data_IF_218308498985
#
_entry.id   IF_218308498985
#
_cell.length_a   1.000
_cell.length_b   1.000
_cell.length_c   1.000
_cell.angle_alpha   90.00
_cell.angle_beta   90.00
_cell.angle_gamma   90.00
#
_symmetry.space_group_name_H-M   'P 1'
#
loop_
_entity.id
_entity.type
_entity.pdbx_description
1 polymer ?
#
# COMPACT_ATOMS: atom_id res chain seq x y z
N UNK A 1 24.42 -34.43 -50.48
CA UNK A 1 23.59 -34.59 -49.31
C UNK A 1 24.95 -34.12 -48.55
N UNK A 2 24.84 -33.09 -47.43
CA UNK A 2 23.65 -32.09 -46.81
C UNK A 2 24.33 -32.17 -45.73
N UNK A 3 24.49 -30.79 -45.33
CA UNK A 3 25.46 -30.25 -44.19
C UNK A 3 24.80 -29.95 -42.60
N UNK A 4 24.78 -30.43 -41.70
CA UNK A 4 23.86 -30.14 -40.51
C UNK A 4 25.20 -29.93 -38.97
N UNK A 5 25.67 -28.84 -39.12
CA UNK A 5 26.06 -28.11 -37.57
C UNK A 5 25.49 -28.27 -36.83
N UNK A 6 25.21 -29.03 -35.58
CA UNK A 6 24.43 -28.88 -34.47
C UNK A 6 24.82 -27.82 -33.95
N UNK A 7 24.27 -26.49 -33.66
CA UNK A 7 24.46 -25.38 -32.64
C UNK A 7 24.11 -25.94 -31.43
N UNK A 8 24.48 -25.65 -30.33
CA UNK A 8 24.15 -25.99 -29.29
C UNK A 8 23.41 -24.73 -28.86
N UNK A 9 22.03 -24.74 -28.73
CA UNK A 9 21.23 -23.40 -28.60
C UNK A 9 21.23 -22.96 -26.84
N UNK A 10 22.48 -22.06 -26.46
CA UNK A 10 22.41 -21.19 -25.39
C UNK A 10 21.20 -20.36 -25.75
N UNK A 11 20.01 -20.53 -24.72
CA UNK A 11 19.31 -20.09 -24.76
C UNK A 11 19.89 -18.81 -23.38
N UNK A 12 20.74 -17.98 -24.21
CA UNK A 12 21.34 -16.43 -23.07
C UNK A 12 19.92 -15.68 -22.87
N UNK A 13 19.29 -16.16 -21.58
CA UNK A 13 18.85 -15.08 -20.92
C UNK A 13 19.06 -13.90 -21.01
N UNK A 14 19.04 -12.87 -20.66
CA UNK A 14 20.12 -11.64 -21.28
C UNK A 14 19.81 -11.01 -20.17
N UNK A 15 20.67 -11.01 -19.74
CA UNK A 15 21.08 -9.83 -17.94
C UNK A 15 20.68 -8.43 -18.81
N UNK A 16 19.89 -7.97 -19.58
CA UNK A 16 19.92 -6.72 -19.81
C UNK A 16 19.25 -6.19 -18.75
N UNK A 17 18.20 -6.51 -17.84
CA UNK A 17 17.69 -5.92 -16.89
C UNK A 17 17.67 -5.22 -15.52
N UNK A 18 18.91 -5.16 -15.32
CA UNK A 18 19.78 -5.19 -13.34
C UNK A 18 21.18 -4.14 -13.93
N UNK A 19 20.88 -3.00 -14.47
CA UNK A 19 22.06 -2.09 -14.31
C UNK A 19 22.52 -2.19 -13.10
N UNK A 20 24.19 -2.58 -13.02
CA UNK A 20 24.48 -2.72 -11.73
C UNK A 20 24.74 -3.88 -10.61
N UNK A 21 23.39 -4.62 -11.21
CA UNK A 21 23.83 -6.16 -10.86
C UNK A 21 23.44 -6.19 -9.17
N UNK A 22 22.88 -5.08 -8.51
CA UNK A 22 22.45 -4.69 -7.36
C UNK A 22 20.64 -4.28 -7.48
N UNK A 23 20.15 -4.98 -6.78
CA UNK A 23 18.44 -4.78 -6.54
C UNK A 23 18.38 -4.71 -4.77
N UNK A 24 16.93 -3.74 -4.62
CA UNK A 24 16.71 -3.79 -3.14
C UNK A 24 15.82 -4.49 -2.90
N UNK A 25 15.77 -4.67 -1.73
CA UNK A 25 14.18 -5.17 -1.08
C UNK A 25 13.91 -4.43 0.43
N UNK A 26 12.60 -3.95 0.27
CA UNK A 26 11.83 -3.43 1.28
C UNK A 26 10.51 -3.95 2.12
N UNK A 27 10.69 -4.74 2.93
CA UNK A 27 8.91 -5.45 3.24
C UNK A 27 8.11 -4.22 3.83
N UNK A 28 7.58 -3.77 3.44
CA UNK A 28 6.52 -2.32 3.66
C UNK A 28 5.43 -2.94 4.21
N UNK A 29 4.73 -2.41 5.40
CA UNK A 29 3.86 -2.14 5.90
C UNK A 29 2.74 -1.27 6.45
N UNK A 30 1.61 -1.97 6.89
CA UNK A 30 0.74 -0.75 6.55
C UNK A 30 0.67 0.42 7.71
N UNK A 31 1.63 0.72 8.15
CA UNK A 31 1.89 2.00 9.58
C UNK A 31 2.30 3.04 9.14
N UNK A 32 2.14 3.52 7.40
CA UNK A 32 2.14 4.75 7.03
C UNK A 32 0.97 4.93 5.87
N UNK A 33 1.15 6.10 5.61
CA UNK A 33 0.37 6.40 4.37
C UNK A 33 0.63 5.96 2.96
N UNK A 34 -0.34 5.56 2.37
CA UNK A 34 -0.17 4.82 0.89
C UNK A 34 -1.08 5.25 0.14
N UNK A 35 -0.76 5.53 -1.40
CA UNK A 35 -1.72 5.97 -2.15
C UNK A 35 -2.34 4.72 -2.29
N UNK A 36 -3.62 4.56 -2.83
CA UNK A 36 -4.25 3.31 -2.97
C UNK A 36 -4.73 3.24 -4.37
N UNK A 37 -5.42 2.46 -5.18
CA UNK A 37 -6.35 2.45 -6.44
C UNK A 37 -7.96 2.76 -6.00
N UNK A 38 -8.49 3.59 -7.03
CA UNK A 38 -9.66 4.43 -6.98
C UNK A 38 -10.92 3.39 -6.03
N UNK A 39 -10.53 1.89 -6.75
CA UNK A 39 -11.59 0.81 -6.57
C UNK A 39 -11.83 0.73 -5.17
N UNK A 40 -10.46 0.64 -4.31
CA UNK A 40 -10.49 0.13 -3.56
C UNK A 40 -11.01 1.00 -2.69
N UNK A 41 -10.97 2.30 -2.73
CA UNK A 41 -11.70 3.89 -1.97
C UNK A 41 -12.80 3.44 -2.37
N UNK A 42 -13.54 3.68 -3.28
CA UNK A 42 -14.80 3.23 -3.69
C UNK A 42 -15.59 1.87 -2.69
N UNK A 43 -14.49 0.87 -2.60
CA UNK A 43 -15.24 -0.51 -2.30
C UNK A 43 -14.74 -0.25 -0.44
N UNK A 44 -14.32 0.59 -0.21
CA UNK A 44 -14.42 0.84 1.31
C UNK A 44 -15.82 1.65 1.68
N UNK A 45 -16.39 2.63 0.90
CA UNK A 45 -16.85 3.38 1.28
C UNK A 45 -18.55 2.90 0.66
N UNK A 46 -18.46 1.87 -0.15
CA UNK A 46 -19.83 1.19 -0.10
C UNK A 46 -19.96 0.07 0.65
N UNK A 47 -18.76 -0.32 1.31
CA UNK A 47 -18.89 -1.25 2.69
C UNK A 47 -18.88 -0.62 3.95
N UNK A 48 -18.87 1.00 3.92
CA UNK A 48 -19.26 1.59 5.22
C UNK A 48 -20.86 2.44 5.10
N UNK A 49 -21.39 2.31 3.85
CA UNK A 49 -22.58 2.81 4.14
C UNK A 49 -23.54 1.61 3.58
N UNK A 50 -23.21 0.04 3.31
CA UNK A 50 -23.66 -0.72 3.33
C UNK A 50 -23.53 -1.65 5.11
N UNK A 51 -23.57 -1.18 6.21
CA UNK A 51 -23.07 -1.75 7.05
C UNK A 51 -24.36 -1.57 7.33
N UNK A 52 -24.28 -2.87 7.87
CA UNK A 52 -25.87 -2.95 9.09
C UNK A 52 -25.44 -3.40 9.76
N UNK A 53 -24.86 -2.21 11.13
CA UNK A 53 -24.74 -3.00 12.15
C UNK A 53 -25.14 -3.87 12.97
N UNK A 54 -23.87 -4.57 13.12
CA UNK A 54 -24.15 -6.18 13.52
C UNK A 54 -24.71 -5.76 15.27
N UNK A 55 -25.26 -7.04 16.04
CA UNK A 55 -25.92 -7.12 17.07
C UNK A 55 -24.42 -6.49 17.97
N UNK A 56 -23.30 -6.75 17.98
CA UNK A 56 -22.26 -6.09 18.53
C UNK A 56 -22.02 -4.66 18.26
N UNK A 57 -22.08 -4.39 17.45
CA UNK A 57 -21.48 -3.39 16.29
C UNK A 57 -22.16 -1.71 17.39
N UNK A 58 -23.05 -1.84 17.98
CA UNK A 58 -23.83 -0.47 18.68
C UNK A 58 -23.22 -0.58 20.36
N UNK A 59 -22.94 -1.64 21.22
CA UNK A 59 -22.45 -1.48 22.16
C UNK A 59 -20.82 -1.67 22.13
N UNK A 60 -20.37 -2.28 21.14
CA UNK A 60 -18.77 -2.44 20.99
C UNK A 60 -18.22 -1.06 20.59
N UNK A 61 -18.86 -0.03 19.74
CA UNK A 61 -18.63 1.08 19.57
C UNK A 61 -18.86 2.45 20.70
N UNK A 62 -19.49 2.44 21.39
CA UNK A 62 -19.81 2.93 22.94
C UNK A 62 -18.36 2.71 23.74
N UNK A 63 -18.05 1.95 23.61
CA UNK A 63 -16.81 1.73 24.78
C UNK A 63 -15.15 1.67 24.11
N UNK A 64 -15.40 1.05 22.64
CA UNK A 64 -14.43 1.90 21.64
C UNK A 64 -14.02 2.93 21.56
N UNK A 65 -14.77 3.89 21.68
CA UNK A 65 -14.94 5.10 20.79
C UNK A 65 -15.48 5.54 19.38
N UNK A 66 -16.26 4.38 18.72
CA UNK A 66 -17.01 4.47 17.51
C UNK A 66 -15.32 4.01 16.11
N UNK A 67 -16.11 3.57 15.26
CA UNK A 67 -16.06 2.87 13.84
C UNK A 67 -15.65 4.37 13.20
N UNK A 68 -14.71 4.48 12.70
CA UNK A 68 -14.39 5.54 11.79
C UNK A 68 -14.25 4.92 10.64
N UNK A 69 -14.70 5.86 8.92
CA UNK A 69 -14.63 5.27 7.46
C UNK A 69 -12.83 5.23 7.22
N UNK A 70 -12.82 4.40 6.73
CA UNK A 70 -11.34 3.58 6.17
C UNK A 70 -10.46 4.53 5.47
N UNK A 71 -11.29 5.31 4.55
CA UNK A 71 -10.47 6.72 3.66
C UNK A 71 -10.94 8.19 4.30
N UNK A 72 -10.13 9.02 3.47
CA UNK A 72 -10.46 10.11 3.83
C UNK A 72 -11.04 10.89 2.74
N UNK A 73 -11.66 11.78 2.31
CA UNK A 73 -12.15 12.12 0.75
C UNK A 73 -10.89 12.25 -0.31
N UNK A 74 -10.54 12.41 -1.16
CA UNK A 74 -9.81 12.57 -1.90
C UNK A 74 -8.70 13.62 -2.15
N UNK A 75 -7.64 13.67 -1.59
CA UNK A 75 -6.68 14.51 -2.14
C UNK A 75 -6.62 14.92 -3.36
N UNK A 76 -6.06 16.39 -3.91
CA UNK A 76 -5.46 16.46 -5.02
C UNK A 76 -4.50 17.07 -5.36
N UNK A 77 -3.64 16.44 -6.11
CA UNK A 77 -2.14 16.77 -6.83
C UNK A 77 -2.22 17.92 -7.14
N UNK A 78 -1.55 19.09 -6.71
CA UNK A 78 -1.57 20.31 -7.62
C UNK A 78 0.18 20.06 -8.04
N UNK A 79 -0.38 20.27 -9.75
CA UNK A 79 1.21 20.27 -10.53
C UNK A 79 1.47 21.77 -11.07
N UNK A 80 2.09 22.14 -9.68
CA UNK A 80 2.56 23.58 -10.71
C UNK A 80 4.29 24.14 -9.78
N UNK A 81 4.55 23.20 -9.14
CA UNK A 81 6.24 23.51 -8.41
C UNK A 81 6.61 22.20 -8.86
N UNK A 82 7.55 22.77 -10.15
CA UNK A 82 8.76 21.83 -10.36
C UNK A 82 10.01 22.45 -9.31
N UNK A 83 10.26 21.20 -8.32
CA UNK A 83 11.55 21.27 -7.31
C UNK A 83 12.38 21.54 -7.79
N UNK A 84 12.65 22.89 -9.02
CA UNK A 84 13.70 23.52 -9.39
C UNK A 84 13.75 25.05 -9.48
N UNK A 85 12.67 25.34 -8.76
CA UNK A 85 12.76 27.01 -8.75
C UNK A 85 13.08 27.13 -7.78
N UNK A 86 14.54 27.70 -7.13
CA UNK A 86 14.77 28.00 -5.76
C UNK A 86 14.22 28.83 -4.74
N UNK A 87 12.90 28.84 -4.86
CA UNK A 87 12.01 29.62 -3.95
C UNK A 87 11.90 28.86 -2.75
N UNK A 88 12.09 29.94 -1.76
CA UNK A 88 11.85 29.63 0.13
C UNK A 88 10.98 28.20 0.12
N UNK A 89 11.10 27.60 0.83
CA UNK A 89 10.58 26.53 1.66
C UNK A 89 9.45 27.12 2.31
N UNK A 90 7.81 27.59 1.98
CA UNK A 90 6.67 27.84 2.33
C UNK A 90 6.39 26.61 3.73
N UNK A 91 5.91 27.65 4.75
CA UNK A 91 5.92 26.93 6.02
C UNK A 91 5.30 25.73 5.83
N UNK A 92 5.23 24.23 6.36
CA UNK A 92 4.57 23.39 6.41
C UNK A 92 2.79 23.49 6.66
N UNK A 93 2.15 23.29 6.04
CA UNK A 93 0.38 23.69 5.26
C UNK A 93 -0.19 23.83 6.92
N UNK A 94 -0.74 24.46 7.76
CA UNK A 94 -1.57 24.96 8.83
C UNK A 94 -2.48 23.65 9.02
N UNK A 95 -2.77 22.73 9.86
CA UNK A 95 -3.96 21.62 10.08
C UNK A 95 -5.08 22.47 10.55
N UNK A 96 -5.42 23.63 9.53
CA UNK A 96 -6.86 24.50 9.53
C UNK A 96 -7.33 24.03 8.64
N UNK A 97 -8.50 23.89 8.68
CA UNK A 97 -10.14 24.37 8.15
C UNK A 97 -10.31 23.45 6.68
N UNK A 98 -11.07 22.42 6.25
CA UNK A 98 -11.14 21.88 4.61
C UNK A 98 -11.91 22.83 4.13
N UNK A 99 -11.41 23.25 3.18
CA UNK A 99 -12.08 24.33 2.21
C UNK A 99 -12.99 24.09 1.57
N UNK A 100 -13.90 25.66 1.77
CA UNK A 100 -15.84 25.31 1.26
C UNK A 100 -15.93 24.27 0.09
N UNK A 101 -16.63 23.75 0.07
CA UNK A 101 -16.94 22.79 -1.38
C UNK A 101 -17.67 24.40 -2.57
N UNK A 102 -16.77 24.73 -3.01
CA UNK A 102 -17.40 25.71 -4.07
C UNK A 102 -16.17 26.13 -5.41
N UNK A 103 -14.54 25.59 -5.10
CA UNK A 103 -13.96 26.03 -6.39
C UNK A 103 -13.19 24.53 -6.83
N UNK A 104 -13.50 23.87 -8.24
CA UNK A 104 -13.23 22.90 -8.48
C UNK A 104 -12.13 23.76 -9.30
N UNK A 105 -10.78 23.69 -8.74
CA UNK A 105 -9.39 23.71 -9.38
C UNK A 105 -9.24 22.85 -10.67
N UNK A 106 -9.13 23.69 -11.57
CA UNK A 106 -9.70 23.16 -13.17
C UNK A 106 -7.71 22.02 -12.94
N UNK A 107 -7.86 21.55 -13.24
CA UNK A 107 -6.98 20.25 -13.46
C UNK A 107 -6.55 19.23 -12.44
N UNK A 108 -6.80 19.05 -11.77
CA UNK A 108 -5.45 18.04 -10.85
C UNK A 108 -6.71 16.97 -10.44
N UNK A 109 -6.21 15.97 -10.73
CA UNK A 109 -6.87 14.70 -10.77
C UNK A 109 -6.88 14.06 -9.45
N UNK A 110 -7.69 13.51 -8.77
CA UNK A 110 -7.74 12.83 -7.18
C UNK A 110 -6.97 11.77 -7.13
N UNK A 111 -6.13 11.96 -6.15
CA UNK A 111 -5.27 11.37 -5.10
C UNK A 111 -6.32 10.11 -4.17
N UNK A 112 -6.24 8.82 -3.74
CA UNK A 112 -6.76 7.92 -2.97
C UNK A 112 -5.54 7.53 -2.18
N UNK A 113 -6.03 8.19 -0.73
CA UNK A 113 -4.54 7.63 0.22
C UNK A 113 -5.31 6.36 1.30
N UNK A 114 -4.55 6.04 2.30
CA UNK A 114 -4.91 4.79 2.70
C UNK A 114 -4.15 5.62 4.57
N UNK A 115 -4.65 5.79 4.94
CA UNK A 115 -4.07 6.08 6.22
C UNK A 115 -3.51 5.17 7.00
N UNK A 116 -2.68 4.22 7.06
CA UNK A 116 -2.52 3.32 7.91
C UNK A 116 -1.71 3.81 9.43
N UNK A 117 -1.32 4.95 9.47
CA UNK A 117 -0.94 5.08 11.10
C UNK A 117 -1.84 4.94 12.44
N UNK A 118 -0.78 4.01 12.81
CA UNK A 118 -1.92 3.34 14.64
C UNK A 118 -0.88 4.26 15.34
N UNK A 119 -1.30 4.96 16.48
CA UNK A 119 -1.09 5.31 17.46
C UNK A 119 -0.46 4.60 18.36
N UNK A 120 -0.72 3.39 18.33
CA UNK A 120 -0.01 2.08 19.28
C UNK A 120 1.07 2.23 18.76
N UNK A 121 1.64 2.06 17.55
CA UNK A 121 2.70 1.63 16.99
C UNK A 121 3.99 2.91 17.64
N UNK A 122 3.68 3.69 17.93
CA UNK A 122 4.90 5.43 18.46
C UNK A 122 5.35 5.78 17.33
N UNK A 123 5.56 7.28 17.65
CA UNK A 123 6.49 7.82 16.84
C UNK A 123 7.41 7.16 16.22
N UNK A 124 8.42 6.66 17.00
CA UNK A 124 9.96 6.04 16.34
C UNK A 124 9.46 4.96 14.96
N UNK A 125 8.53 4.21 15.79
CA UNK A 125 7.88 3.06 14.42
C UNK A 125 7.23 3.55 13.42
N UNK A 126 6.47 4.51 13.08
CA UNK A 126 6.40 5.70 12.28
C UNK A 126 7.18 6.29 11.48
N UNK A 127 8.17 6.56 12.28
CA UNK A 127 9.73 7.54 11.39
C UNK A 127 10.15 6.38 10.57
N UNK A 128 10.20 5.04 11.26
CA UNK A 128 11.18 4.36 11.13
C UNK A 128 10.27 3.60 9.28
N UNK A 129 9.34 3.54 9.50
CA UNK A 129 8.48 2.75 8.36
C UNK A 129 8.21 3.67 7.24
N UNK A 130 8.64 5.45 7.86
CA UNK A 130 8.66 6.36 6.80
C UNK A 130 9.57 6.63 6.10
N UNK A 131 11.10 6.66 6.49
CA UNK A 131 12.30 6.51 6.16
C UNK A 131 12.67 4.99 5.56
N UNK A 132 11.68 4.08 5.42
CA UNK A 132 11.82 2.82 4.70
C UNK A 132 11.26 3.20 3.35
N UNK A 133 9.95 3.72 3.35
CA UNK A 133 9.44 4.03 1.76
C UNK A 133 10.55 4.95 1.65
N UNK A 134 10.88 6.59 1.81
CA UNK A 134 11.88 7.43 1.33
C UNK A 134 13.11 6.67 0.44
N UNK A 135 13.95 5.40 1.49
CA UNK A 135 14.87 4.98 0.65
C UNK A 135 14.16 4.27 -0.34
N UNK A 136 13.18 3.43 -0.47
CA UNK A 136 12.76 2.86 -1.65
C UNK A 136 12.68 3.67 -2.40
N UNK A 137 11.87 4.71 -2.58
CA UNK A 137 11.58 5.85 -3.85
C UNK A 137 12.69 6.29 -4.25
N UNK A 138 13.64 6.71 -3.37
CA UNK A 138 14.72 7.49 -3.64
C UNK A 138 15.81 6.77 -4.74
N UNK A 139 15.80 5.38 -3.92
CA UNK A 139 16.41 4.19 -4.56
C UNK A 139 15.92 3.90 -5.78
N UNK A 140 15.08 4.04 -5.99
CA UNK A 140 14.19 3.69 -7.45
C UNK A 140 14.11 4.31 -8.29
N UNK A 141 13.75 5.57 -8.02
CA UNK A 141 13.57 6.95 -8.58
C UNK A 141 14.86 7.67 -8.87
N UNK A 142 15.64 7.87 -8.32
CA UNK A 142 16.72 8.33 -8.47
C UNK A 142 17.24 8.56 -9.68
N UNK A 143 18.90 9.25 -9.89
CA UNK A 143 18.96 9.09 -11.35
C UNK A 143 20.05 7.58 -11.79
N UNK A 144 20.44 6.83 -10.71
CA UNK A 144 21.07 5.82 -10.73
C UNK A 144 20.26 4.73 -10.41
N UNK A 145 19.11 4.59 -10.80
CA UNK A 145 17.53 4.26 -10.15
C UNK A 145 17.95 2.58 -10.33
N UNK A 146 17.83 2.01 -9.31
CA UNK A 146 18.05 0.42 -9.23
C UNK A 146 16.45 -0.63 -9.10
N UNK A 147 16.60 -1.44 -9.14
CA UNK A 147 15.35 -2.29 -9.05
C UNK A 147 15.12 -2.39 -7.52
N UNK A 148 13.59 -2.43 -7.02
CA UNK A 148 13.13 -2.26 -5.29
C UNK A 148 11.98 -2.88 -5.53
N UNK A 149 12.25 -4.17 -5.01
CA UNK A 149 10.87 -4.74 -4.21
C UNK A 149 10.43 -4.57 -3.15
N UNK A 150 8.89 -3.73 -3.32
CA UNK A 150 8.93 -2.84 -1.89
C UNK A 150 7.26 -2.85 -1.62
N UNK A 151 6.97 -4.13 -2.45
CA UNK A 151 5.11 -4.61 -1.88
C UNK A 151 5.08 -4.80 -0.55
N UNK A 152 3.66 -4.07 -0.66
CA UNK A 152 2.79 -4.17 0.77
C UNK A 152 2.53 -5.62 1.28
N UNK A 153 2.74 -5.70 2.58
CA UNK A 153 2.62 -7.10 2.66
C UNK A 153 1.41 -6.81 3.41
N UNK A 154 0.55 -8.65 4.01
CA UNK A 154 -0.57 -8.22 4.70
C UNK A 154 0.25 -8.57 5.98
N UNK A 155 -1.18 -8.13 7.44
CA UNK A 155 -1.00 -8.46 8.27
C UNK A 155 -0.85 -9.74 8.26
N UNK A 156 0.30 -11.01 9.41
CA UNK A 156 0.56 -11.80 9.42
C UNK A 156 0.33 -12.37 10.89
N UNK A 157 0.22 -13.46 11.42
CA UNK A 157 0.06 -14.19 12.28
C UNK A 157 1.66 -14.99 12.62
N UNK A 158 3.05 -13.79 12.85
CA UNK A 158 4.20 -14.40 13.39
C UNK A 158 4.43 -14.82 14.48
N UNK A 159 5.71 -14.83 14.86
CA UNK A 159 5.84 -15.73 16.12
C UNK A 159 6.34 -14.81 17.08
N UNK A 160 6.54 -13.26 15.95
CA UNK A 160 6.77 -12.07 17.03
C UNK A 160 5.81 -10.80 17.18
N UNK A 161 4.59 -11.56 16.55
CA UNK A 161 3.18 -10.88 17.15
C UNK A 161 2.34 -11.39 18.35
N UNK A 162 2.45 -13.36 17.63
CA UNK A 162 1.60 -13.74 18.32
C UNK A 162 1.89 -14.14 19.93
N UNK A 163 3.46 -13.91 20.67
CA UNK A 163 3.87 -14.18 22.03
C UNK A 163 3.20 -12.93 22.54
N UNK A 164 2.75 -11.97 22.19
CA UNK A 164 1.95 -10.57 22.95
C UNK A 164 0.65 -11.16 22.72
N UNK A 165 -0.52 -11.69 23.64
CA UNK A 165 -1.96 -11.95 23.59
C UNK A 165 -2.68 -10.78 23.43
N UNK A 166 -2.29 -9.75 23.53
CA UNK A 166 -3.48 -8.80 23.13
C UNK A 166 -3.41 -8.78 21.59
N UNK A 167 -2.30 -8.54 20.75
CA UNK A 167 -1.64 -8.24 19.57
C UNK A 167 -2.28 -9.53 18.83
N UNK A 168 -1.94 -11.28 19.86
CA UNK A 168 -2.71 -12.22 18.65
C UNK A 168 -4.18 -12.51 18.66
N UNK A 169 -4.86 -11.70 20.34
CA UNK A 169 -6.20 -11.71 19.58
C UNK A 169 -6.54 -10.68 18.78
N UNK A 170 -5.75 -9.83 18.87
CA UNK A 170 -6.55 -8.67 17.96
C UNK A 170 -6.24 -9.13 16.61
N UNK A 171 -5.85 -9.85 16.18
CA UNK A 171 -5.36 -10.33 14.84
C UNK A 171 -6.41 -11.09 13.96
N UNK A 172 -6.98 -11.70 15.34
CA UNK A 172 -7.80 -13.16 14.85
C UNK A 172 -9.03 -12.28 14.96
N UNK A 173 -9.36 -10.89 15.69
CA UNK A 173 -10.74 -10.26 15.89
C UNK A 173 -10.76 -9.63 14.42
N UNK A 174 -10.17 -9.47 13.60
CA UNK A 174 -9.76 -8.71 12.35
C UNK A 174 -11.09 -9.83 11.62
N UNK A 175 -10.87 -10.75 11.81
CA UNK A 175 -12.10 -11.44 10.73
C UNK A 175 -13.38 -10.90 10.74
N UNK A 176 -13.82 -10.61 12.16
CA UNK A 176 -15.47 -9.81 11.99
C UNK A 176 -15.18 -8.49 11.71
N UNK A 177 -14.43 -7.84 10.81
CA UNK A 177 -14.48 -6.57 10.08
C UNK A 177 -14.35 -6.68 8.65
N UNK A 178 -14.81 -7.61 7.35
CA UNK A 178 -14.49 -7.99 6.41
C UNK A 178 -14.53 -6.65 5.35
N UNK A 179 -13.29 -6.46 4.26
CA UNK A 179 -12.87 -8.05 4.39
C UNK A 179 -11.37 -8.24 4.62
N UNK A 180 -11.20 -7.72 6.18
CA UNK A 180 -10.04 -8.12 6.65
C UNK A 180 -9.42 -9.52 7.00
N UNK A 181 -8.23 -10.10 7.02
CA UNK A 181 -7.82 -11.24 7.16
C UNK A 181 -6.28 -11.00 7.57
N UNK A 182 -5.72 -11.39 8.75
CA UNK A 182 -4.43 -11.29 9.12
C UNK A 182 -4.31 -13.40 8.14
N UNK A 183 -2.94 -13.24 7.74
CA UNK A 183 -2.42 -14.52 6.94
C UNK A 183 -1.81 -15.26 8.22
N UNK A 184 -1.71 -16.49 7.64
CA UNK A 184 -0.55 -17.52 8.43
C UNK A 184 1.16 -16.71 8.07
N UNK A 185 1.89 -16.56 8.68
CA UNK A 185 3.42 -16.50 8.36
C UNK A 185 4.07 -16.99 7.43
N UNK A 186 3.51 -18.31 7.40
CA UNK A 186 4.26 -19.07 6.11
C UNK A 186 3.38 -18.63 4.63
N UNK A 187 2.26 -18.22 4.82
CA UNK A 187 1.59 -17.57 3.41
C UNK A 187 2.62 -16.64 3.23
N UNK A 188 2.12 -15.84 4.08
CA UNK A 188 2.91 -14.21 3.80
C UNK A 188 4.61 -14.41 3.48
N UNK A 189 5.24 -15.39 4.01
CA UNK A 189 6.34 -15.76 3.39
C UNK A 189 6.54 -15.91 1.95
N UNK A 190 5.92 -17.28 1.86
CA UNK A 190 5.80 -17.41 0.46
C UNK A 190 5.09 -16.62 -0.43
N UNK A 191 4.20 -15.25 -0.48
CA UNK A 191 3.91 -14.82 -1.25
C UNK A 191 4.59 -14.10 -1.15
N UNK A 192 5.42 -13.08 -0.46
CA UNK A 192 6.36 -12.06 -0.21
C UNK A 192 7.44 -12.53 -1.35
N UNK A 193 8.63 -13.61 -1.29
CA UNK A 193 9.28 -14.39 -1.73
C UNK A 193 8.76 -14.33 -3.20
N UNK A 194 7.38 -15.08 -3.50
CA UNK A 194 6.70 -15.03 -4.94
C UNK A 194 6.79 -13.38 -5.65
N UNK A 195 6.56 -12.27 -5.04
CA UNK A 195 6.49 -10.95 -5.40
C UNK A 195 7.75 -10.44 -5.84
N UNK A 196 8.57 -10.91 -4.58
CA UNK A 196 10.16 -10.59 -4.53
C UNK A 196 11.17 -11.40 -6.38
N UNK A 197 10.51 -12.31 -6.41
CA UNK A 197 10.96 -13.21 -7.67
C UNK A 197 10.50 -12.38 -8.82
N UNK A 198 9.10 -12.50 -8.89
CA UNK A 198 8.37 -11.79 -9.87
C UNK A 198 9.15 -10.13 -10.36
N UNK A 199 9.57 -9.14 -9.39
CA UNK A 199 10.13 -8.11 -9.19
C UNK A 199 11.49 -7.93 -9.78
N UNK A 200 11.82 -9.44 -9.79
CA UNK A 200 13.09 -9.61 -9.92
C UNK A 200 13.20 -9.83 -11.69
N UNK A 201 12.40 -10.69 -11.89
CA UNK A 201 12.65 -11.51 -13.62
C UNK A 201 11.39 -10.41 -14.34
N UNK A 202 10.71 -9.49 -13.81
CA UNK A 202 9.88 -9.04 -14.59
C UNK A 202 10.05 -7.17 -15.04
N UNK A 203 10.59 -6.93 -15.72
CA UNK A 203 11.39 -5.56 -16.30
C UNK A 203 9.94 -4.93 -16.18
N UNK A 204 8.62 -5.26 -16.43
CA UNK A 204 7.30 -4.61 -16.06
C UNK A 204 6.87 -4.09 -15.16
N UNK A 205 7.45 -4.98 -14.15
CA UNK A 205 6.90 -4.75 -12.38
C UNK A 205 6.82 -2.97 -12.01
N UNK A 206 6.85 -2.92 -11.35
CA UNK A 206 6.93 -1.90 -10.93
C UNK A 206 7.73 -1.18 -10.11
N UNK A 207 8.65 -2.32 -9.59
CA UNK A 207 9.92 -2.61 -9.04
C UNK A 207 10.57 -1.72 -10.10
N UNK A 208 10.77 -1.30 -11.49
CA UNK A 208 11.70 -1.60 -12.31
C UNK A 208 11.68 -0.02 -12.25
N UNK A 209 12.88 0.84 -12.29
CA UNK A 209 12.93 2.39 -12.28
C UNK A 209 11.97 2.61 -13.69
N UNK A 210 12.26 2.10 -14.94
CA UNK A 210 11.61 1.98 -16.03
C UNK A 210 10.18 2.25 -16.44
N UNK A 211 9.62 1.71 -15.00
CA UNK A 211 8.03 1.28 -14.67
C UNK A 211 7.69 3.33 -14.66
N UNK A 212 6.74 3.24 -15.62
CA UNK A 212 5.85 4.87 -15.86
C UNK A 212 4.30 4.39 -15.20
N UNK A 213 4.34 3.59 -14.80
CA UNK A 213 2.54 3.46 -14.33
C UNK A 213 1.91 2.50 -15.65
N UNK A 214 1.12 1.85 -15.18
CA UNK A 214 0.03 1.40 -16.44
C UNK A 214 0.54 1.21 -17.25
N UNK A 215 1.17 -0.55 -17.22
CA UNK A 215 1.72 -1.40 -19.17
C UNK A 215 -0.06 -1.58 -19.41
N UNK A 216 0.43 -0.79 -20.76
CA UNK A 216 -0.87 -1.30 -21.61
C UNK A 216 -1.51 -2.23 -21.72
N UNK A 217 -2.63 -2.09 -20.49
CA UNK A 217 -3.49 -3.68 -20.59
C UNK A 217 -4.38 -4.02 -18.96
N UNK A 218 -3.57 -2.93 -18.03
CA UNK A 218 -4.30 -2.49 -16.65
C UNK A 218 -5.15 -1.23 -16.63
N UNK A 219 -5.90 -0.66 -17.51
CA UNK A 219 -6.81 0.23 -17.19
C UNK A 219 -8.40 -0.60 -17.17
N UNK A 220 -8.28 -1.09 -15.79
CA UNK A 220 -9.01 -1.74 -15.06
C UNK A 220 -9.12 -1.26 -13.66
N UNK A 221 -10.18 -1.47 -13.08
CA UNK A 221 -10.66 -0.27 -11.80
C UNK A 221 -9.10 -1.10 -10.47
N UNK A 222 -7.93 -2.07 -10.99
CA UNK A 222 -6.73 -2.13 -10.38
C UNK A 222 -5.78 -2.00 -10.48
N UNK A 223 -5.80 -1.27 -11.25
CA UNK A 223 -4.50 0.03 -11.86
C UNK A 223 -4.29 0.62 -10.32
N UNK A 224 -2.56 0.89 -10.91
CA UNK A 224 -2.02 1.58 -9.90
C UNK A 224 -2.78 3.04 -9.11
N UNK A 225 -2.39 3.22 -7.90
CA UNK A 225 -3.28 4.19 -7.39
C UNK A 225 -3.69 5.31 -7.72
N UNK A 226 -2.66 5.59 -8.95
CA UNK A 226 -3.34 6.97 -9.94
C UNK A 226 -2.93 6.86 -10.95
N UNK A 227 -3.59 5.92 -11.61
CA UNK A 227 -3.20 5.43 -13.25
C UNK A 227 -4.02 6.52 -13.97
N UNK A 228 -4.83 7.73 -13.75
CA UNK A 228 -5.59 8.74 -14.75
C UNK A 228 -5.26 8.93 -15.98
N UNK A 229 -4.51 8.30 -16.36
CA UNK A 229 -3.49 8.61 -17.89
C UNK A 229 -2.33 9.38 -17.25
N UNK A 230 -1.52 9.50 -16.72
CA UNK A 230 -0.50 10.37 -16.20
C UNK A 230 0.41 9.82 -15.74
N UNK A 231 1.92 9.83 -15.39
CA UNK A 231 2.74 9.32 -15.07
C UNK A 231 2.50 9.03 -13.87
N UNK A 232 3.64 8.31 -13.32
CA UNK A 232 2.83 7.03 -11.90
C UNK A 232 3.82 7.94 -10.83
N UNK A 233 3.04 8.47 -9.46
CA UNK A 233 3.28 8.55 -8.69
C UNK A 233 4.44 7.89 -7.79
N UNK A 234 5.43 8.54 -7.84
CA UNK A 234 7.32 7.53 -7.09
C UNK A 234 6.16 6.72 -5.70
N UNK A 235 5.37 6.83 -5.10
CA UNK A 235 4.73 5.86 -3.95
C UNK A 235 3.66 5.06 -4.65
N UNK A 236 3.88 4.93 -6.14
CA UNK A 236 2.59 3.58 -6.77
C UNK A 236 3.07 2.52 -6.53
N UNK A 237 4.81 2.36 -6.13
CA UNK A 237 5.49 1.26 -6.31
C UNK A 237 4.95 0.16 -4.96
N UNK A 238 4.53 0.90 -3.70
CA UNK A 238 3.95 0.19 -2.83
C UNK A 238 2.44 -0.72 -2.93
N UNK A 239 2.11 -0.30 -4.33
CA UNK A 239 0.59 -0.02 -4.34
C UNK A 239 0.23 -0.97 -5.49
N UNK A 240 1.03 -0.75 -6.10
CA UNK A 240 0.74 -1.63 -7.92
C UNK A 240 0.92 -3.20 -7.77
N UNK A 241 1.19 -3.61 -6.83
CA UNK A 241 1.41 -5.56 -6.07
C UNK A 241 1.01 -5.60 -5.29
N UNK A 242 0.51 -4.53 -4.44
CA UNK A 242 0.14 -4.90 -2.75
C UNK A 242 -0.79 -5.85 -2.84
N UNK A 243 -0.86 -6.68 -1.42
CA UNK A 243 -1.21 -7.58 -0.76
C UNK A 243 -1.42 -7.27 0.48
N UNK A 244 -2.56 -6.09 0.56
CA UNK A 244 -3.19 -5.35 1.71
C UNK A 244 -3.89 -6.00 2.81
N UNK A 245 -4.52 -7.07 2.43
CA UNK A 245 -5.55 -8.05 3.49
C UNK A 245 -6.65 -7.73 3.97
N UNK A 246 -7.10 -6.81 2.90
CA UNK A 246 -8.35 -6.42 3.17
C UNK A 246 -8.18 -4.79 3.70
N UNK A 247 -7.11 -4.60 4.01
CA UNK A 247 -7.66 -3.11 5.09
C UNK A 247 -7.66 -1.86 3.86
N UNK A 248 -7.03 -2.03 2.79
CA UNK A 248 -7.92 -0.66 2.30
C UNK A 248 -9.14 -0.49 1.58
N UNK A 249 -9.80 -2.13 1.41
CA UNK A 249 -10.79 -2.04 0.93
C UNK A 249 -12.11 -2.14 2.32
N UNK A 250 -11.61 -2.09 3.98
CA UNK A 250 -12.11 -1.83 5.02
C UNK A 250 -13.39 -1.19 5.22
N UNK A 251 -14.49 -1.08 5.78
CA UNK A 251 -15.60 -0.15 5.93
C UNK A 251 -14.68 0.88 6.85
N UNK A 252 -14.22 0.30 8.42
CA UNK A 252 -13.29 1.51 9.28
C UNK A 252 -11.72 1.28 8.72
N UNK A 253 -11.32 2.27 9.30
CA UNK A 253 -9.92 3.07 9.61
C UNK A 253 -9.34 1.31 10.63
N UNK A 254 -8.05 1.15 10.37
CA UNK A 254 -7.76 0.08 10.86
C UNK A 254 -6.93 0.37 12.67
N UNK A 255 -7.05 2.02 12.74
CA UNK A 255 -6.93 2.26 14.52
C UNK A 255 -8.31 2.13 15.13
N UNK A 256 -9.54 2.38 14.15
CA UNK A 256 -10.29 3.05 14.86
C UNK A 256 -11.32 1.41 15.18
N UNK A 257 -10.54 0.05 14.42
CA UNK A 257 -11.25 -1.30 14.74
C UNK A 257 -10.25 -1.63 15.74
N UNK A 258 -9.14 -1.51 16.13
CA UNK A 258 -7.90 -1.73 16.47
C UNK A 258 -8.68 -2.84 17.87
N UNK A 259 -9.31 -1.52 19.02
CA UNK A 259 -9.70 -2.05 20.55
C UNK A 259 -10.74 -3.20 20.03
N UNK A 260 -12.09 -2.93 18.93
CA UNK A 260 -13.01 -3.82 18.73
C UNK A 260 -12.43 -5.28 18.24
N UNK A 261 -11.43 -5.00 17.75
CA UNK A 261 -10.73 -6.41 17.29
C UNK A 261 -10.11 -7.02 18.28
N UNK A 262 -9.51 -6.58 19.22
CA UNK A 262 -9.02 -7.13 20.80
C UNK A 262 -10.16 -7.66 21.50
N UNK A 263 -10.94 -7.35 21.82
CA UNK A 263 -12.30 -7.59 22.73
C UNK A 263 -12.99 -8.87 21.64
N UNK A 264 -13.28 -8.76 20.33
CA UNK A 264 -13.84 -9.80 19.27
C UNK A 264 -13.08 -10.62 19.33
N UNK A 265 -11.62 -10.82 19.11
CA UNK A 265 -10.89 -11.92 19.36
C UNK A 265 -10.60 -12.53 20.33
N UNK A 266 -10.98 -12.12 21.45
CA UNK A 266 -10.73 -12.43 22.99
C UNK A 266 -11.65 -13.16 23.22
N UNK A 267 -13.12 -12.95 22.88
CA UNK A 267 -14.13 -13.60 23.29
C UNK A 267 -15.15 -14.64 22.38
N UNK A 268 -14.45 -14.23 21.15
CA UNK A 268 -14.76 -14.84 19.74
C UNK A 268 -13.84 -15.07 18.74
N UNK A 269 -12.48 -15.44 19.32
CA UNK A 269 -11.48 -15.66 18.33
C UNK A 269 -11.42 -17.39 18.39
#
# INVERSE_FOLDING_TARGET
GGGGGGGGGDKNIKEEGIRGGVALAYLSSPGTAFPIPQAAYAAAGRRHAADRHTWWHTPLSLITGGFKPNCRPPCHRDRGHDADDGGELEPPCDVGEATPPGEESRGSAPCYVHNGHLILQGPNYALAKTLQNWRTVVARAGPEGVVVSANMAPASRTSSMQHVKTIASGLEGQRHFPPLRAFDATTSADLMAALLLYDLGCEGSSAHPGWKGGSKGGGGSDAAANDGGEEAHPMDVFGATAVHGGSWRCAYSVDSIGKASYVLGAFFG
#
